data_IF_627249562692
#
_entry.id   IF_627249562692
#
_cell.length_a   1.000
_cell.length_b   1.000
_cell.length_c   1.000
_cell.angle_alpha   90.00
_cell.angle_beta   90.00
_cell.angle_gamma   90.00
#
_symmetry.space_group_name_H-M   'P 1'
#
loop_
_entity.id
_entity.type
_entity.pdbx_description
1 polymer ?
#
# COMPACT_ATOMS: atom_id res chain seq x y z
N UNK A 1 33.66 64.21 22.78
CA UNK A 1 32.81 63.04 23.40
C UNK A 1 32.56 62.28 22.08
N UNK A 2 32.90 61.00 22.11
CA UNK A 2 32.41 59.55 21.80
C UNK A 2 31.64 59.73 20.45
N UNK A 3 32.22 59.54 18.82
CA UNK A 3 32.42 57.96 18.16
C UNK A 3 30.60 57.78 18.28
N UNK A 4 30.15 57.58 16.74
CA UNK A 4 30.91 56.94 15.70
C UNK A 4 29.40 56.10 14.80
N UNK A 5 30.09 56.28 13.27
CA UNK A 5 28.80 55.47 12.49
C UNK A 5 29.24 55.21 11.13
N UNK A 6 29.87 54.31 11.02
CA UNK A 6 30.38 54.02 9.42
C UNK A 6 29.07 53.52 8.56
N UNK A 7 28.93 53.29 7.53
CA UNK A 7 27.81 52.78 6.38
C UNK A 7 28.50 51.47 6.52
N UNK A 8 27.82 50.42 6.81
CA UNK A 8 28.03 48.65 5.69
C UNK A 8 27.00 48.42 4.93
N UNK A 9 27.41 48.40 3.57
CA UNK A 9 27.10 47.87 2.41
C UNK A 9 26.84 46.73 2.40
N UNK A 10 25.36 46.01 2.90
CA UNK A 10 25.03 44.80 2.43
C UNK A 10 25.15 44.14 1.18
N UNK A 11 26.25 43.61 0.26
CA UNK A 11 26.18 42.70 -0.56
C UNK A 11 25.58 41.40 -0.12
N UNK A 12 23.96 41.06 -0.73
CA UNK A 12 24.02 39.81 -0.54
C UNK A 12 24.34 38.64 -1.14
N UNK A 13 24.47 37.22 -0.42
CA UNK A 13 25.18 36.16 -1.12
C UNK A 13 23.80 35.18 -1.28
N UNK A 14 23.37 34.91 -2.81
CA UNK A 14 22.85 33.72 -2.83
C UNK A 14 23.74 32.46 -3.10
N UNK A 15 23.43 31.84 -1.86
CA UNK A 15 24.03 30.46 -1.27
C UNK A 15 23.78 29.06 -2.52
N UNK A 16 24.72 28.99 -3.35
CA UNK A 16 24.41 27.75 -4.11
C UNK A 16 24.32 26.37 -3.23
N UNK A 17 23.57 25.56 -3.03
CA UNK A 17 23.96 24.80 -2.11
C UNK A 17 24.70 22.99 -2.30
N UNK A 18 25.17 23.54 -3.76
CA UNK A 18 26.03 22.49 -4.16
C UNK A 18 27.34 21.85 -4.30
N UNK A 19 27.91 22.63 -2.40
CA UNK A 19 29.23 22.23 -2.20
C UNK A 19 29.39 21.24 -0.60
N UNK A 20 28.87 20.53 -0.65
CA UNK A 20 28.56 19.08 0.76
C UNK A 20 28.89 17.39 0.02
N UNK A 21 29.24 17.41 -1.30
CA UNK A 21 29.43 16.42 -1.52
C UNK A 21 30.91 16.28 -2.05
N UNK A 22 31.92 15.31 -0.86
CA UNK A 22 33.26 15.91 -1.14
C UNK A 22 33.21 14.67 -2.53
N UNK A 23 33.52 15.17 -3.87
CA UNK A 23 34.15 14.50 -4.92
C UNK A 23 35.12 13.77 -4.44
N UNK A 24 35.12 12.24 -5.07
CA UNK A 24 36.23 11.47 -4.78
C UNK A 24 37.16 11.37 -5.92
N UNK A 25 38.55 11.36 -5.11
CA UNK A 25 39.76 11.50 -6.05
C UNK A 25 39.55 10.27 -6.59
N UNK A 26 39.60 9.70 -8.02
CA UNK A 26 39.54 8.68 -8.71
C UNK A 26 41.26 8.39 -9.67
N UNK A 27 41.94 7.13 -8.52
CA UNK A 27 43.05 7.27 -9.25
C UNK A 27 43.20 6.08 -10.61
N UNK A 28 43.87 6.81 -11.22
CA UNK A 28 44.20 5.97 -12.32
C UNK A 28 43.96 4.41 -12.55
N UNK A 29 44.34 3.42 -11.54
CA UNK A 29 44.20 2.24 -11.63
C UNK A 29 42.63 1.93 -10.99
N UNK A 30 41.53 2.59 -10.75
CA UNK A 30 40.34 2.60 -10.48
C UNK A 30 39.66 3.27 -11.81
N UNK A 31 39.99 3.79 -12.51
CA UNK A 31 38.98 4.05 -13.68
C UNK A 31 37.85 3.39 -14.33
N UNK A 32 38.22 2.31 -14.32
CA UNK A 32 36.77 1.14 -14.51
C UNK A 32 36.66 0.71 -13.70
N UNK A 33 36.60 0.82 -12.11
CA UNK A 33 36.36 0.11 -10.94
C UNK A 33 34.60 0.80 -10.52
N UNK A 34 33.10 0.23 -10.84
CA UNK A 34 32.19 1.05 -10.15
C UNK A 34 31.85 -0.40 -9.02
N UNK A 35 31.56 1.42 -8.54
CA UNK A 35 31.43 1.23 -6.83
C UNK A 35 29.96 0.35 -6.69
N UNK A 36 30.42 -0.66 -5.91
CA UNK A 36 29.20 -1.70 -5.83
C UNK A 36 28.61 -1.27 -4.16
N UNK A 37 27.17 -0.48 -4.07
CA UNK A 37 26.61 -0.40 -2.95
C UNK A 37 25.56 -1.25 -3.02
N UNK A 38 25.65 -2.61 -1.51
CA UNK A 38 24.44 -3.08 -1.29
C UNK A 38 23.19 -2.49 -1.44
N UNK A 39 22.37 -3.29 -2.18
CA UNK A 39 20.69 -2.40 -2.06
C UNK A 39 20.22 -2.83 -0.70
N UNK A 40 20.46 -3.15 0.59
CA UNK A 40 20.49 -3.25 1.49
C UNK A 40 20.64 -1.68 2.41
N UNK A 41 21.99 -1.05 1.72
CA UNK A 41 22.57 -0.10 1.81
C UNK A 41 22.94 1.06 1.19
N UNK A 42 22.07 0.87 -0.14
CA UNK A 42 22.10 1.64 -1.12
C UNK A 42 20.64 2.72 -0.23
N UNK A 43 20.58 3.89 -0.40
CA UNK A 43 19.99 5.27 -0.01
C UNK A 43 19.17 5.93 -1.20
N UNK A 44 19.86 5.78 -2.21
CA UNK A 44 19.57 6.81 -3.44
C UNK A 44 19.51 6.09 -4.70
N UNK A 45 19.22 6.56 -6.08
CA UNK A 45 19.37 5.95 -7.26
C UNK A 45 20.99 6.39 -7.63
N UNK A 46 22.06 7.26 -6.95
CA UNK A 46 22.90 7.43 -7.34
C UNK A 46 23.72 6.69 -6.62
N UNK A 47 23.37 5.75 -5.82
CA UNK A 47 23.98 4.72 -4.75
C UNK A 47 24.13 3.22 -5.92
N UNK A 48 23.41 3.26 -7.33
CA UNK A 48 23.49 1.91 -7.97
C UNK A 48 24.66 2.25 -8.95
N UNK A 49 24.73 0.97 -9.66
CA UNK A 49 25.19 1.07 -10.81
C UNK A 49 25.01 1.18 -11.70
N UNK A 50 25.04 1.72 -12.86
CA UNK A 50 24.50 1.93 -14.39
C UNK A 50 23.68 0.80 -14.49
N UNK A 51 23.70 -0.56 -14.92
CA UNK A 51 22.84 -1.29 -14.93
C UNK A 51 21.81 -1.54 -13.75
N UNK A 52 21.76 -1.49 -12.76
CA UNK A 52 21.00 -1.49 -11.76
C UNK A 52 19.88 -0.35 -11.71
N UNK A 53 20.44 0.65 -12.30
CA UNK A 53 19.53 1.67 -12.46
C UNK A 53 18.65 1.69 -13.87
N UNK A 54 19.19 0.97 -14.63
CA UNK A 54 18.24 0.70 -16.04
C UNK A 54 17.11 -0.31 -15.73
N UNK A 55 17.61 -1.00 -15.07
CA UNK A 55 16.67 -2.52 -14.47
C UNK A 55 15.58 -1.53 -13.73
N UNK A 56 16.22 -0.88 -12.57
CA UNK A 56 14.76 -0.20 -12.01
C UNK A 56 14.01 0.81 -13.05
N UNK A 57 14.22 1.52 -13.56
CA UNK A 57 13.60 2.05 -14.66
C UNK A 57 12.79 1.16 -15.52
N UNK A 58 13.24 0.77 -16.08
CA UNK A 58 12.10 -0.80 -16.61
C UNK A 58 11.58 -1.20 -15.50
N UNK A 59 11.78 -1.54 -14.74
CA UNK A 59 10.87 -1.65 -13.49
C UNK A 59 9.60 -0.58 -13.40
N UNK A 60 10.00 0.41 -13.00
CA UNK A 60 9.09 1.98 -12.99
C UNK A 60 8.33 1.83 -14.32
N UNK A 61 8.49 1.27 -15.63
CA UNK A 61 7.30 1.20 -16.57
C UNK A 61 6.91 0.39 -16.26
N UNK A 62 7.11 -1.17 -15.88
CA UNK A 62 6.45 -1.94 -15.65
C UNK A 62 5.11 -1.67 -15.07
N UNK A 63 4.73 -1.00 -14.25
CA UNK A 63 3.99 -0.45 -12.89
C UNK A 63 3.30 0.02 -13.29
N UNK A 64 3.77 0.95 -14.98
CA UNK A 64 2.12 1.32 -15.61
C UNK A 64 1.58 0.43 -16.13
N UNK A 65 2.41 -0.85 -16.80
CA UNK A 65 1.74 -1.70 -17.58
C UNK A 65 0.54 -2.40 -17.00
N UNK A 66 -1.08 -2.52 -17.33
CA UNK A 66 -2.14 -3.32 -17.06
C UNK A 66 -1.35 -5.02 -16.76
N UNK A 67 -1.38 -5.05 -15.32
CA UNK A 67 -0.91 -6.68 -15.04
C UNK A 67 -1.29 -6.78 -13.90
N UNK A 68 -1.22 -7.90 -13.34
CA UNK A 68 -1.93 -8.99 -12.16
C UNK A 68 -0.78 -7.65 -10.66
N UNK A 69 -1.29 -7.25 -9.98
CA UNK A 69 -0.81 -6.39 -9.13
C UNK A 69 -0.14 -7.40 -7.88
N UNK A 70 1.03 -7.24 -7.07
CA UNK A 70 1.61 -7.61 -5.60
C UNK A 70 1.03 -6.86 -5.06
N UNK A 71 0.14 -7.05 -3.96
CA UNK A 71 -0.01 -6.44 -2.91
C UNK A 71 -0.02 -7.40 -1.58
N UNK A 72 0.49 -6.70 -0.62
CA UNK A 72 0.18 -6.87 0.87
C UNK A 72 0.04 -6.28 2.11
N UNK A 73 -0.30 -6.74 3.24
CA UNK A 73 -0.10 -6.25 4.45
C UNK A 73 1.24 -6.25 5.07
N UNK A 74 2.00 -5.74 4.66
CA UNK A 74 3.49 -5.68 5.41
C UNK A 74 3.10 -5.13 7.10
N UNK A 75 3.48 -6.00 8.11
CA UNK A 75 4.28 -5.96 9.32
C UNK A 75 5.55 -5.31 10.02
N UNK A 76 5.48 -5.10 10.98
CA UNK A 76 7.19 -5.28 11.51
C UNK A 76 8.26 -3.96 10.60
N UNK A 77 7.87 -2.87 9.88
CA UNK A 77 8.62 -2.28 9.06
C UNK A 77 9.04 -1.74 10.16
N UNK A 78 10.44 -1.21 10.12
CA UNK A 78 11.72 -0.51 10.57
C UNK A 78 12.70 0.04 9.38
N UNK A 79 12.76 -0.32 8.73
CA UNK A 79 13.36 0.08 7.91
C UNK A 79 15.18 0.14 8.50
N UNK A 80 15.41 -0.83 9.54
CA UNK A 80 16.59 -0.99 10.18
C UNK A 80 17.45 -2.12 10.47
N UNK A 81 18.77 -2.47 10.33
CA UNK A 81 19.41 -3.51 10.68
C UNK A 81 19.76 -4.15 9.79
N UNK A 82 20.17 -5.51 9.86
CA UNK A 82 20.88 -6.34 8.65
C UNK A 82 19.77 -7.30 8.16
N UNK A 83 18.38 -7.79 8.66
CA UNK A 83 17.57 -7.90 8.32
C UNK A 83 16.60 -7.46 7.08
N UNK A 84 16.75 -8.37 5.92
CA UNK A 84 15.92 -7.73 4.76
C UNK A 84 14.43 -7.74 5.00
N UNK A 85 13.47 -8.32 5.66
CA UNK A 85 12.48 -8.59 6.41
C UNK A 85 12.00 -7.34 6.78
N UNK A 86 12.47 -6.32 7.57
CA UNK A 86 12.10 -5.42 7.48
C UNK A 86 11.87 -4.07 7.10
N UNK A 87 12.39 -4.18 5.97
CA UNK A 87 12.85 -3.37 4.70
C UNK A 87 11.56 -3.43 3.62
N UNK A 88 10.96 -2.28 3.53
CA UNK A 88 9.89 -1.77 2.06
C UNK A 88 11.16 -2.04 0.75
N UNK A 89 12.39 -1.44 0.66
CA UNK A 89 12.98 -1.47 -0.51
C UNK A 89 13.42 -3.53 -0.71
N UNK A 90 13.25 -4.02 0.17
CA UNK A 90 13.98 -5.52 0.24
C UNK A 90 12.59 -6.64 -0.21
N UNK A 91 11.58 -5.77 -0.26
CA UNK A 91 10.09 -6.45 -0.97
C UNK A 91 10.62 -6.94 -2.34
N UNK A 92 9.92 -8.13 -2.90
CA UNK A 92 10.07 -8.48 -4.37
C UNK A 92 9.72 -7.48 -5.26
N UNK A 93 10.30 -7.15 -6.40
CA UNK A 93 10.13 -6.32 -6.99
C UNK A 93 9.07 -6.08 -8.03
N UNK A 94 8.28 -7.21 -7.73
CA UNK A 94 6.94 -7.83 -8.22
C UNK A 94 6.18 -7.10 -7.38
N UNK A 95 6.22 -6.45 -6.24
CA UNK A 95 5.41 -5.47 -5.06
C UNK A 95 4.82 -4.26 -5.28
N UNK A 96 3.68 -4.14 -6.28
CA UNK A 96 3.18 -2.87 -6.79
C UNK A 96 3.00 -1.79 -5.39
N UNK A 97 2.34 -2.36 -4.64
CA UNK A 97 1.97 -1.90 -3.19
C UNK A 97 1.78 -2.29 -1.97
N UNK A 98 1.71 -1.54 -0.78
CA UNK A 98 1.57 -2.38 0.73
C UNK A 98 0.71 -1.55 1.27
N UNK A 99 0.00 -2.36 1.94
CA UNK A 99 -0.98 -1.73 3.24
C UNK A 99 0.41 -1.50 4.65
N UNK A 100 0.24 -1.07 5.45
CA UNK A 100 1.31 -0.80 6.44
C UNK A 100 0.82 -0.79 7.78
N UNK A 101 0.66 -2.48 8.14
CA UNK A 101 -0.10 -2.62 9.27
C UNK A 101 0.66 -2.77 10.53
N UNK A 102 0.10 -1.82 11.52
CA UNK A 102 0.54 -1.56 12.07
C UNK A 102 1.27 0.15 12.77
N UNK A 103 1.53 0.35 11.70
CA UNK A 103 2.32 1.91 11.71
C UNK A 103 1.13 2.63 11.39
N UNK A 104 1.48 3.87 12.48
CA UNK A 104 -0.04 4.77 12.84
C UNK A 104 0.65 6.63 12.29
N UNK A 105 2.28 6.11 11.94
CA UNK A 105 2.45 7.91 12.11
C UNK A 105 4.30 7.76 12.83
N UNK A 106 4.80 9.15 13.35
CA UNK A 106 6.08 8.91 13.97
C UNK A 106 6.57 8.27 13.15
N UNK A 107 7.25 8.51 12.36
CA UNK A 107 8.15 7.50 10.97
C UNK A 107 9.70 8.20 11.18
N UNK A 108 10.70 7.18 12.07
CA UNK A 108 11.65 7.55 11.87
C UNK A 108 12.61 7.73 10.67
N UNK A 109 14.01 8.35 10.84
CA UNK A 109 14.24 8.90 9.58
C UNK A 109 14.89 7.21 8.62
N UNK A 110 14.77 6.17 9.31
CA UNK A 110 15.11 5.33 8.66
C UNK A 110 13.96 4.94 7.71
N UNK A 111 12.82 4.55 8.52
CA UNK A 111 11.90 4.89 7.50
C UNK A 111 11.25 5.64 6.55
N UNK A 112 11.50 6.95 7.21
CA UNK A 112 11.63 7.75 5.74
C UNK A 112 12.50 7.64 4.59
N UNK A 113 13.97 7.15 4.48
CA UNK A 113 14.76 6.44 3.78
C UNK A 113 14.25 5.63 2.92
N UNK A 114 13.65 4.60 3.69
CA UNK A 114 13.71 3.24 3.14
C UNK A 114 12.18 3.13 2.23
N UNK A 115 11.60 4.04 2.87
CA UNK A 115 10.42 4.54 1.87
C UNK A 115 10.36 5.21 0.76
N UNK A 116 11.71 6.20 1.09
CA UNK A 116 11.88 7.46 0.00
C UNK A 116 12.87 6.24 -1.51
N UNK A 117 13.12 5.34 -1.34
CA UNK A 117 14.01 4.74 -1.85
C UNK A 117 12.61 3.49 -2.59
N UNK A 118 12.03 2.64 -1.87
CA UNK A 118 10.82 1.98 -2.35
C UNK A 118 10.00 2.96 -3.18
N UNK A 119 10.00 4.11 -3.23
CA UNK A 119 8.68 4.82 -3.46
C UNK A 119 9.96 5.49 -5.15
N UNK A 120 11.39 6.06 -4.83
CA UNK A 120 11.84 6.72 -6.13
C UNK A 120 12.78 5.91 -7.15
N UNK A 121 13.07 4.76 -6.77
CA UNK A 121 13.91 3.29 -7.09
C UNK A 121 13.12 2.71 -7.49
N UNK A 122 12.14 1.89 -7.04
CA UNK A 122 11.51 0.86 -7.36
C UNK A 122 10.13 1.16 -7.74
N UNK A 123 9.03 2.11 -7.70
CA UNK A 123 8.45 2.33 -8.06
C UNK A 123 7.03 2.26 -7.27
N UNK A 124 7.74 1.72 -5.98
CA UNK A 124 6.35 1.15 -4.80
C UNK A 124 5.38 2.32 -4.32
N UNK A 125 4.70 1.63 -3.48
CA UNK A 125 3.42 2.74 -2.84
C UNK A 125 2.93 1.85 -1.36
N UNK A 126 3.31 3.13 -0.87
CA UNK A 126 3.01 2.58 1.32
C UNK A 126 1.89 3.35 1.39
N UNK A 127 1.10 2.09 2.14
CA UNK A 127 -0.20 3.27 2.49
C UNK A 127 -0.63 3.13 3.90
N UNK A 128 -1.15 3.58 4.80
CA UNK A 128 -1.86 4.16 6.11
C UNK A 128 -2.56 2.73 5.72
N UNK A 129 -3.21 2.37 6.88
CA UNK A 129 -3.76 1.31 7.29
C UNK A 129 -4.54 0.98 8.66
N UNK A 130 -6.12 0.95 8.67
CA UNK A 130 -6.51 0.34 10.05
C UNK A 130 -8.09 0.29 9.85
N UNK A 131 -8.39 -0.46 10.75
CA UNK A 131 -9.66 -0.92 10.61
C UNK A 131 -10.71 0.75 11.04
N UNK A 132 -11.69 0.93 10.69
CA UNK A 132 -12.40 2.45 10.46
C UNK A 132 -13.80 1.82 10.81
N UNK A 133 -13.83 1.39 12.57
CA UNK A 133 -14.71 0.94 12.82
C UNK A 133 -15.65 2.21 13.56
N UNK A 134 -14.98 3.24 14.04
CA UNK A 134 -15.61 4.16 15.08
C UNK A 134 -15.02 5.73 14.79
N UNK A 135 -15.20 7.03 14.77
CA UNK A 135 -15.08 7.76 14.45
C UNK A 135 -13.85 8.42 15.16
N UNK A 136 -12.56 8.47 14.70
CA UNK A 136 -11.45 9.34 15.35
C UNK A 136 -10.58 7.57 15.64
N UNK A 137 -10.96 6.95 15.84
CA UNK A 137 -9.90 5.51 15.54
C UNK A 137 -8.52 6.12 15.46
N UNK A 138 -8.21 5.48 16.24
CA UNK A 138 -6.17 5.55 15.74
C UNK A 138 -5.67 7.05 15.75
N UNK A 139 -6.49 7.76 15.75
CA UNK A 139 -6.03 9.59 15.53
C UNK A 139 -6.89 10.22 16.95
N UNK A 140 -7.48 9.87 17.63
CA UNK A 140 -8.28 10.44 19.18
C UNK A 140 -6.39 10.32 20.01
N UNK A 141 -6.28 11.77 20.46
CA UNK A 141 -5.57 12.05 21.30
C UNK A 141 -5.47 10.96 22.59
N UNK A 142 -4.40 10.77 23.17
CA UNK A 142 -4.60 10.03 24.31
C UNK A 142 -5.24 10.51 25.18
N UNK A 143 -5.55 9.72 26.14
CA UNK A 143 -6.51 10.38 27.26
C UNK A 143 -7.68 11.07 27.11
N UNK A 144 -8.07 11.34 25.71
CA UNK A 144 -9.15 12.31 25.43
C UNK A 144 -10.50 11.19 24.70
N UNK A 145 -11.85 11.85 24.68
CA UNK A 145 -12.93 11.05 24.43
C UNK A 145 -13.09 11.44 22.96
N UNK A 146 -13.45 10.07 21.80
CA UNK A 146 -14.11 10.54 20.74
C UNK A 146 -14.80 11.56 20.11
N UNK A 147 -15.67 11.34 21.15
CA UNK A 147 -16.74 12.23 20.97
C UNK A 147 -16.57 13.52 21.25
N UNK A 148 -16.02 13.88 22.30
CA UNK A 148 -15.32 14.85 22.27
C UNK A 148 -14.89 15.91 21.57
N UNK A 149 -13.49 15.33 21.09
CA UNK A 149 -12.67 15.27 20.68
C UNK A 149 -13.36 15.62 19.49
N UNK A 150 -13.59 14.93 18.41
CA UNK A 150 -14.11 14.89 17.24
C UNK A 150 -15.68 15.40 16.98
N UNK A 151 -16.08 15.21 17.54
CA UNK A 151 -17.66 15.60 17.11
C UNK A 151 -17.99 17.08 17.76
N UNK A 152 -17.39 17.15 19.33
CA UNK A 152 -17.63 18.83 20.19
C UNK A 152 -16.65 19.50 19.81
N UNK A 153 -15.28 19.23 19.70
CA UNK A 153 -14.37 19.96 19.71
C UNK A 153 -13.93 20.86 17.92
N UNK A 154 -13.71 19.53 17.38
CA UNK A 154 -13.29 19.58 15.91
C UNK A 154 -14.68 19.85 14.68
N UNK A 155 -15.48 19.02 14.81
CA UNK A 155 -16.90 19.44 14.74
C UNK A 155 -17.89 20.34 15.11
N UNK A 156 -17.56 21.07 16.12
CA UNK A 156 -17.92 22.15 16.51
C UNK A 156 -19.79 21.64 17.31
N UNK A 157 -19.81 20.24 17.70
CA UNK A 157 -21.10 19.74 17.96
C UNK A 157 -21.94 18.71 16.69
N UNK A 158 -21.13 19.19 15.86
CA UNK A 158 -21.59 18.37 14.21
C UNK A 158 -21.20 17.16 14.08
N UNK A 159 -21.50 15.74 13.78
CA UNK A 159 -20.96 14.88 14.00
C UNK A 159 -20.36 14.86 12.70
N UNK A 160 -21.12 15.45 11.39
CA UNK A 160 -20.53 14.92 9.84
C UNK A 160 -19.64 16.43 9.87
N UNK A 161 -19.39 17.12 10.38
CA UNK A 161 -18.03 18.05 10.70
C UNK A 161 -16.84 17.18 11.14
N UNK A 162 -17.24 16.83 12.10
CA UNK A 162 -16.33 15.78 13.26
C UNK A 162 -15.75 14.81 12.16
N UNK A 163 -16.49 13.94 11.24
CA UNK A 163 -16.23 12.79 10.05
C UNK A 163 -15.33 13.44 9.11
N UNK A 164 -15.66 14.78 8.72
CA UNK A 164 -14.83 15.87 7.78
C UNK A 164 -13.35 15.74 8.50
N UNK A 165 -13.25 16.35 9.66
CA UNK A 165 -11.64 16.90 10.28
C UNK A 165 -11.05 15.51 10.45
N UNK A 166 -12.04 14.27 10.74
CA UNK A 166 -10.67 13.07 11.48
C UNK A 166 -10.51 12.14 9.96
N UNK A 167 -11.11 12.42 8.82
CA UNK A 167 -10.15 12.37 6.90
C UNK A 167 -9.50 13.23 7.12
N UNK A 168 -9.65 14.37 7.37
CA UNK A 168 -8.90 15.45 6.97
C UNK A 168 -6.72 14.94 7.65
N UNK A 169 -7.63 15.00 9.11
CA UNK A 169 -6.08 14.71 9.85
C UNK A 169 -5.65 13.18 9.23
N UNK A 170 -6.06 12.50 8.88
CA UNK A 170 -5.50 11.22 8.11
C UNK A 170 -4.74 11.91 6.91
N UNK A 171 -5.16 12.42 6.03
CA UNK A 171 -4.81 13.39 4.17
C UNK A 171 -3.26 14.31 5.16
N UNK A 172 -3.45 14.70 6.10
CA UNK A 172 -2.35 15.69 6.95
C UNK A 172 -1.52 14.70 7.39
N UNK A 173 -1.78 13.66 8.10
CA UNK A 173 -0.59 11.87 8.21
C UNK A 173 0.08 11.97 6.83
N UNK A 174 -0.48 11.34 5.87
CA UNK A 174 -0.23 10.95 4.74
C UNK A 174 0.74 11.72 4.11
N UNK A 175 -0.14 13.19 4.03
CA UNK A 175 1.38 14.53 3.58
C UNK A 175 2.40 14.61 4.12
N UNK A 176 2.22 14.71 5.43
CA UNK A 176 3.36 14.51 6.56
C UNK A 176 4.63 14.14 6.72
N UNK A 177 4.19 12.42 6.10
CA UNK A 177 5.19 11.49 5.93
C UNK A 177 5.39 11.13 5.08
N UNK A 178 5.09 11.74 3.14
CA UNK A 178 5.12 11.24 2.37
C UNK A 178 4.81 9.87 2.05
N UNK A 179 3.28 9.14 2.23
CA UNK A 179 3.07 8.21 2.16
C UNK A 179 1.86 8.16 0.75
N UNK A 180 1.83 7.22 0.57
CA UNK A 180 1.19 6.88 -0.86
C UNK A 180 -0.49 6.93 -0.98
N UNK A 181 -0.87 7.06 0.19
CA UNK A 181 -2.83 7.12 0.36
C UNK A 181 -2.97 6.15 1.65
N UNK A 182 -3.99 5.73 1.69
CA UNK A 182 -4.89 5.25 2.85
C UNK A 182 -5.79 3.70 2.33
N UNK A 183 -5.42 2.73 3.22
CA UNK A 183 -6.34 1.45 3.07
C UNK A 183 -7.83 1.72 4.26
N UNK A 184 -8.53 1.42 4.08
CA UNK A 184 -9.92 1.73 4.57
C UNK A 184 -10.29 0.20 4.79
N UNK A 185 -9.73 -0.41 6.17
CA UNK A 185 -10.54 -1.96 6.86
C UNK A 185 -11.54 -1.82 6.89
N UNK A 186 -12.58 -2.42 6.48
CA UNK A 186 -13.92 -2.01 6.63
C UNK A 186 -14.22 -3.48 6.88
N UNK A 187 -14.94 -3.65 7.90
CA UNK A 187 -15.37 -5.08 8.35
C UNK A 187 -17.11 -5.17 9.18
N UNK A 188 -17.80 -4.52 9.60
CA UNK A 188 -18.93 -4.46 10.08
C UNK A 188 -19.58 -5.32 10.19
N UNK A 189 -19.36 -6.38 8.97
CA UNK A 189 -19.61 -7.71 8.91
C UNK A 189 -18.86 -8.61 10.69
N UNK A 190 -17.90 -8.59 10.18
CA UNK A 190 -16.54 -9.58 11.27
C UNK A 190 -16.38 -8.87 12.88
N UNK A 191 -17.56 -7.92 12.82
CA UNK A 191 -16.87 -8.19 14.01
C UNK A 191 -16.78 -6.04 14.86
N UNK A 192 -16.10 -5.71 13.60
CA UNK A 192 -16.07 -4.41 13.47
C UNK A 192 -17.28 -3.12 13.37
N UNK A 193 -18.42 -2.97 14.18
CA UNK A 193 -19.51 -2.27 14.20
C UNK A 193 -19.56 -1.39 15.48
N UNK A 194 -19.49 0.32 14.40
CA UNK A 194 -19.11 1.42 15.36
C UNK A 194 -19.90 2.60 14.85
N UNK A 195 -19.41 3.85 14.95
CA UNK A 195 -20.29 5.27 14.88
C UNK A 195 -19.80 5.75 13.27
N UNK A 196 -18.96 4.75 13.09
CA UNK A 196 -18.91 4.63 11.20
C UNK A 196 -18.90 3.66 10.75
N UNK A 197 -18.69 2.51 11.02
CA UNK A 197 -18.77 1.05 10.64
C UNK A 197 -20.60 0.21 10.66
N UNK A 198 -21.35 0.41 9.46
CA UNK A 198 -22.31 -0.62 10.09
C UNK A 198 -22.37 -1.24 8.12
N UNK A 199 -23.87 -2.16 8.80
CA UNK A 199 -23.82 -3.15 7.23
C UNK A 199 -24.98 -2.14 6.26
N UNK A 200 -25.17 -1.01 6.21
CA UNK A 200 -26.29 -0.42 4.86
C UNK A 200 -24.66 0.13 3.94
N UNK A 201 -25.32 -0.13 2.73
CA UNK A 201 -24.83 0.62 1.52
C UNK A 201 -24.19 1.93 1.71
N UNK A 202 -23.00 2.31 1.41
CA UNK A 202 -22.21 3.56 1.72
C UNK A 202 -22.85 4.01 0.04
N UNK A 203 -23.59 5.37 0.81
CA UNK A 203 -23.99 5.98 -0.44
C UNK A 203 -24.32 7.59 0.18
N UNK A 204 -24.78 8.76 -1.03
CA UNK A 204 -24.40 9.99 -0.93
C UNK A 204 -25.74 10.58 0.31
N UNK A 205 -26.90 10.07 -0.21
CA UNK A 205 -28.07 10.59 0.21
C UNK A 205 -28.59 9.92 0.94
N UNK A 206 -28.30 7.90 0.93
CA UNK A 206 -29.05 6.86 1.94
C UNK A 206 -27.97 5.83 2.62
N UNK A 207 -28.50 5.31 3.56
CA UNK A 207 -27.58 4.03 4.23
C UNK A 207 -26.62 4.87 4.54
N UNK A 208 -25.26 4.28 4.69
CA UNK A 208 -24.22 4.62 5.24
C UNK A 208 -23.74 6.16 5.07
N UNK A 209 -24.07 7.26 5.07
CA UNK A 209 -24.18 8.70 4.81
C UNK A 209 -22.58 9.21 5.29
N UNK A 210 -22.15 8.98 6.29
CA UNK A 210 -21.28 9.46 7.38
C UNK A 210 -19.89 9.02 6.57
N UNK A 211 -19.65 7.34 6.29
CA UNK A 211 -18.77 6.24 5.56
C UNK A 211 -18.56 7.21 3.94
N UNK A 212 -19.57 7.64 3.18
CA UNK A 212 -19.52 8.11 1.93
C UNK A 212 -18.97 9.43 2.11
N UNK A 213 -19.08 10.48 3.07
CA UNK A 213 -18.51 11.69 3.24
C UNK A 213 -17.54 11.59 3.95
N UNK A 214 -16.88 10.67 4.20
CA UNK A 214 -15.46 10.27 4.74
C UNK A 214 -14.86 9.40 4.01
N UNK A 215 -15.15 9.12 2.84
CA UNK A 215 -14.21 8.16 1.65
C UNK A 215 -14.17 9.66 0.76
N UNK A 216 -15.31 10.36 0.62
CA UNK A 216 -15.22 11.14 -0.37
C UNK A 216 -14.18 12.66 -0.04
N UNK A 217 -14.48 12.97 0.99
CA UNK A 217 -13.24 14.09 1.82
C UNK A 217 -11.63 13.25 1.80
N UNK A 218 -11.48 11.74 1.56
CA UNK A 218 -10.11 11.86 1.75
C UNK A 218 -10.15 11.73 0.45
N UNK A 219 -10.64 11.29 -0.81
CA UNK A 219 -10.27 10.79 -2.25
C UNK A 219 -10.32 12.35 -2.92
N UNK A 220 -11.10 13.51 -2.61
CA UNK A 220 -10.70 14.74 -2.65
C UNK A 220 -9.64 15.71 -2.55
N UNK A 221 -9.05 15.11 -1.69
CA UNK A 221 -7.73 15.42 -1.44
C UNK A 221 -6.42 14.49 -1.85
N UNK A 222 -6.48 13.17 -1.46
CA UNK A 222 -5.38 12.35 -2.03
C UNK A 222 -5.35 11.77 -3.31
N UNK A 223 -6.41 11.39 -4.23
CA UNK A 223 -6.36 11.48 -5.75
C UNK A 223 -6.07 12.50 -6.52
N UNK A 224 -6.22 14.07 -6.44
CA UNK A 224 -5.82 14.59 -7.33
C UNK A 224 -3.70 15.15 -6.99
N UNK A 225 -3.70 14.27 -5.86
CA UNK A 225 -1.98 14.31 -5.06
C UNK A 225 -1.65 13.07 -5.50
N UNK A 226 -1.65 12.63 -6.62
CA UNK A 226 -1.15 11.22 -7.23
C UNK A 226 -1.67 10.02 -6.06
N UNK A 227 -2.06 10.07 -5.31
CA UNK A 227 -1.92 8.91 -4.03
C UNK A 227 -3.21 8.51 -4.05
N UNK A 228 -3.29 7.34 -3.32
CA UNK A 228 -4.38 6.06 -3.36
C UNK A 228 -4.90 6.27 -2.75
N UNK A 229 -6.62 5.82 -2.97
CA UNK A 229 -7.41 5.83 -1.70
C UNK A 229 -7.93 3.72 -2.05
N UNK A 230 -8.14 2.90 -1.07
CA UNK A 230 -8.45 1.62 -1.46
C UNK A 230 -9.06 0.92 0.07
N UNK A 231 -9.81 0.45 -0.22
CA UNK A 231 -10.72 -0.31 1.12
C UNK A 231 -10.78 -1.62 0.66
N UNK A 232 -10.59 -2.22 1.77
CA UNK A 232 -10.49 -3.83 2.24
C UNK A 232 -11.36 -4.21 2.98
N UNK A 233 -11.97 -5.64 3.42
CA UNK A 233 -12.96 -6.08 4.53
C UNK A 233 -14.11 -6.06 3.52
N UNK A 234 -14.96 -5.32 3.36
CA UNK A 234 -16.31 -5.08 2.95
C UNK A 234 -16.42 -4.31 1.79
N UNK A 235 -15.67 -4.14 0.90
CA UNK A 235 -15.84 -3.50 -0.66
C UNK A 235 -17.45 -3.42 -1.15
N UNK A 236 -17.88 -4.49 -1.10
CA UNK A 236 -19.06 -4.67 -1.48
C UNK A 236 -20.21 -3.80 -1.08
N UNK A 237 -20.14 -2.78 0.24
CA UNK A 237 -21.16 -2.44 0.41
C UNK A 237 -20.81 -0.76 0.19
N UNK A 238 -20.03 -0.51 -0.68
CA UNK A 238 -19.95 0.83 -1.63
C UNK A 238 -21.31 0.47 -2.51
N UNK A 239 -21.25 1.70 -2.89
CA UNK A 239 -22.19 1.72 -4.04
C UNK A 239 -21.93 2.30 -5.23
N UNK A 240 -22.19 2.16 -6.14
CA UNK A 240 -21.35 2.16 -7.33
C UNK A 240 -21.03 4.06 -7.57
N UNK A 241 -21.65 4.73 -7.37
CA UNK A 241 -21.19 6.35 -6.91
C UNK A 241 -19.80 5.99 -5.80
N UNK A 242 -20.45 5.61 -4.78
CA UNK A 242 -18.94 5.39 -4.17
C UNK A 242 -17.57 4.96 -4.18
N UNK A 243 -17.94 3.83 -5.26
CA UNK A 243 -17.06 2.90 -5.91
C UNK A 243 -16.18 3.89 -6.98
N UNK A 244 -16.74 4.88 -7.63
CA UNK A 244 -15.73 5.44 -7.97
C UNK A 244 -14.66 6.70 -7.32
N UNK A 245 -14.65 6.39 -6.29
CA UNK A 245 -13.67 7.21 -5.61
C UNK A 245 -12.45 6.52 -4.86
N UNK A 246 -12.75 4.69 -5.29
CA UNK A 246 -12.09 3.87 -4.50
C UNK A 246 -10.65 3.14 -5.57
N UNK A 247 -9.41 2.55 -5.52
CA UNK A 247 -8.85 2.78 -6.55
C UNK A 247 -8.55 0.70 -6.35
N UNK A 248 -9.03 0.34 -5.14
CA UNK A 248 -8.85 -1.29 -5.28
C UNK A 248 -9.86 -1.33 -4.40
N UNK A 249 -10.68 -2.56 -4.78
CA UNK A 249 -11.33 -3.63 -3.95
C UNK A 249 -10.79 -4.66 -3.09
N UNK A 250 -10.41 -4.64 -1.63
CA UNK A 250 -9.28 -6.19 -1.21
C UNK A 250 -10.66 -6.68 -0.36
N UNK A 251 -10.22 -8.06 -1.00
CA UNK A 251 -10.99 -8.98 -0.57
C UNK A 251 -10.27 -10.06 0.56
N UNK A 252 -10.41 -10.08 1.75
CA UNK A 252 -10.18 -11.44 2.56
C UNK A 252 -10.36 -12.24 2.26
N UNK A 253 -9.87 -13.31 1.16
CA UNK A 253 -10.61 -14.87 0.68
C UNK A 253 -9.63 -16.11 1.56
N UNK A 254 -9.30 -15.53 2.67
CA UNK A 254 -8.16 -16.65 3.56
C UNK A 254 -8.91 -17.83 3.64
N UNK A 255 -10.04 -18.02 3.78
CA UNK A 255 -10.71 -19.35 4.09
C UNK A 255 -11.62 -20.00 2.76
N UNK A 256 -11.66 -19.41 1.79
CA UNK A 256 -12.37 -20.11 0.66
C UNK A 256 -11.59 -21.09 0.05
N UNK A 257 -12.02 -22.17 -0.09
CA UNK A 257 -11.82 -23.55 -0.50
C UNK A 257 -11.83 -23.56 -1.64
N UNK A 258 -12.37 -23.36 -2.97
CA UNK A 258 -12.22 -23.24 -4.10
C UNK A 258 -12.37 -22.06 -4.74
N UNK A 259 -12.34 -22.47 -5.87
CA UNK A 259 -12.32 -20.89 -7.01
C UNK A 259 -13.35 -20.36 -7.33
N UNK A 260 -15.02 -21.61 -7.41
CA UNK A 260 -15.33 -21.05 -7.57
C UNK A 260 -16.26 -20.04 -6.55
N UNK A 261 -16.11 -20.23 -5.14
CA UNK A 261 -16.14 -19.76 -4.07
C UNK A 261 -15.28 -18.08 -3.53
N UNK A 262 -14.85 -18.00 -4.28
CA UNK A 262 -13.54 -17.35 -4.22
C UNK A 262 -14.76 -16.26 -5.13
N UNK A 263 -14.95 -16.51 -6.21
CA UNK A 263 -15.45 -15.85 -7.56
C UNK A 263 -17.00 -15.17 -7.08
N UNK A 264 -17.27 -16.25 -6.41
CA UNK A 264 -19.13 -16.01 -5.42
C UNK A 264 -18.62 -14.67 -4.78
N UNK A 265 -17.40 -14.65 -3.48
CA UNK A 265 -17.19 -13.41 -2.81
C UNK A 265 -17.13 -12.07 -3.41
N UNK A 266 -16.62 -12.23 -4.65
CA UNK A 266 -15.71 -11.31 -5.16
C UNK A 266 -16.46 -10.86 -6.54
N UNK A 267 -17.35 -10.89 -7.13
CA UNK A 267 -18.46 -10.59 -8.08
C UNK A 267 -19.21 -9.34 -7.69
N UNK A 268 -18.87 -8.51 -7.55
CA UNK A 268 -19.79 -7.20 -7.52
C UNK A 268 -20.07 -5.92 -8.51
N UNK A 269 -20.63 -6.62 -10.24
CA UNK A 269 -21.41 -5.95 -10.96
C UNK A 269 -21.37 -4.30 -10.98
N UNK A 270 -21.76 -3.96 -10.15
CA UNK A 270 -22.19 -2.81 -9.65
C UNK A 270 -21.05 -1.98 -8.84
N UNK A 271 -19.99 -2.22 -9.06
CA UNK A 271 -18.58 -1.71 -8.47
C UNK A 271 -18.26 -1.09 -9.78
N UNK A 272 -17.70 0.30 -9.78
CA UNK A 272 -16.95 0.16 -10.92
C UNK A 272 -15.53 -0.12 -11.15
N UNK A 273 -15.65 -1.06 -12.87
CA UNK A 273 -14.36 -1.47 -13.10
C UNK A 273 -13.80 -2.54 -12.03
N UNK A 274 -14.91 -3.56 -11.42
CA UNK A 274 -14.68 -4.23 -10.21
C UNK A 274 -13.94 -5.43 -10.61
N UNK A 275 -13.73 -6.09 -11.93
CA UNK A 275 -12.98 -6.73 -11.78
C UNK A 275 -11.30 -6.61 -12.09
N UNK A 276 -10.66 -5.32 -12.58
CA UNK A 276 -9.63 -4.88 -12.53
C UNK A 276 -9.24 -4.29 -11.17
N UNK A 277 -10.46 -3.46 -10.77
CA UNK A 277 -9.88 -3.28 -9.46
C UNK A 277 -9.86 -4.17 -8.08
N UNK A 278 -10.64 -4.90 -8.59
CA UNK A 278 -10.07 -6.46 -7.06
C UNK A 278 -9.08 -6.69 -6.95
N UNK A 279 -8.58 -7.08 -5.93
CA UNK A 279 -7.43 -7.70 -5.26
C UNK A 279 -8.01 -9.02 -4.20
N UNK A 280 -7.32 -9.92 -4.58
CA UNK A 280 -7.77 -10.95 -3.43
C UNK A 280 -6.84 -11.37 -2.83
N UNK A 281 -6.79 -11.73 -1.30
CA UNK A 281 -5.93 -11.78 -0.95
C UNK A 281 -5.57 -13.08 0.23
N UNK A 282 -4.22 -13.88 0.61
CA UNK A 282 -4.05 -15.23 1.58
C UNK A 282 -3.52 -14.67 3.11
N UNK A 283 -4.47 -15.33 3.86
CA UNK A 283 -3.77 -15.24 5.23
C UNK A 283 -2.72 -16.22 5.30
N UNK A 284 -1.22 -15.26 5.93
CA UNK A 284 -0.25 -16.14 5.93
C UNK A 284 0.93 -15.53 7.01
N UNK A 285 -0.50 -15.12 7.95
CA UNK A 285 0.28 -15.34 9.56
C UNK A 285 0.54 -16.37 9.73
N UNK A 286 -1.09 -17.89 9.78
CA UNK A 286 -0.58 -18.97 9.70
C UNK A 286 -0.25 -19.62 8.23
N UNK A 287 -0.96 -19.40 6.99
CA UNK A 287 -0.40 -19.78 5.54
C UNK A 287 1.20 -20.03 4.93
N UNK A 288 1.50 -19.02 5.41
CA UNK A 288 2.72 -18.79 4.92
C UNK A 288 4.05 -19.71 4.66
N UNK A 289 3.79 -21.28 5.19
CA UNK A 289 4.06 -22.10 4.75
C UNK A 289 3.97 -23.06 4.10
N UNK A 290 2.67 -22.59 3.43
CA UNK A 290 1.75 -23.56 2.53
C UNK A 290 1.06 -22.93 1.69
N UNK A 291 1.62 -21.60 1.34
CA UNK A 291 0.87 -20.83 0.37
C UNK A 291 -0.53 -20.39 0.67
N UNK A 292 -1.07 -20.69 1.58
CA UNK A 292 -2.49 -20.83 1.98
C UNK A 292 -2.90 -21.86 2.26
N UNK A 293 -4.29 -21.93 2.36
CA UNK A 293 -5.11 -23.13 3.10
C UNK A 293 -4.57 -24.55 2.32
N UNK A 294 -4.56 -25.92 2.76
CA UNK A 294 -4.05 -26.82 2.26
C UNK A 294 -4.92 -27.62 1.55
N UNK A 295 -6.28 -27.52 1.78
CA UNK A 295 -7.49 -27.73 0.97
C UNK A 295 -8.02 -27.42 -0.06
N UNK A 296 -7.07 -26.28 -0.92
CA UNK A 296 -7.79 -25.60 -1.63
C UNK A 296 -8.08 -26.55 -3.29
N UNK A 297 -9.28 -26.17 -3.90
CA UNK A 297 -9.12 -26.93 -4.81
C UNK A 297 -9.30 -25.59 -5.97
N UNK A 298 -8.57 -26.01 -7.21
CA UNK A 298 -8.40 -25.00 -8.05
C UNK A 298 -9.52 -26.00 -9.48
N UNK A 299 -10.43 -24.66 -9.77
CA UNK A 299 -10.95 -25.21 -11.44
C UNK A 299 -9.93 -25.63 -12.30
N UNK A 300 -8.76 -25.47 -12.19
CA UNK A 300 -7.22 -25.66 -13.07
C UNK A 300 -6.59 -27.03 -13.20
N UNK A 301 -6.60 -28.12 -13.39
CA UNK A 301 -5.81 -29.08 -12.65
C UNK A 301 -4.61 -28.83 -12.75
N UNK A 302 -3.24 -28.46 -13.47
CA UNK A 302 -2.51 -27.84 -13.19
C UNK A 302 -2.18 -27.59 -11.94
N UNK A 303 -3.08 -26.15 -11.69
CA UNK A 303 -2.83 -25.95 -10.20
C UNK A 303 -3.27 -27.31 -9.00
N UNK A 304 -3.82 -27.99 -9.02
CA UNK A 304 -4.18 -28.65 -8.59
C UNK A 304 -3.26 -29.90 -7.78
N UNK A 305 -2.17 -30.00 -9.26
CA UNK A 305 -0.98 -30.60 -9.17
C UNK A 305 0.42 -30.49 -7.72
N UNK A 306 -0.06 -28.94 -7.86
CA UNK A 306 1.08 -28.24 -6.80
C UNK A 306 0.55 -29.24 -5.34
N UNK A 307 1.67 -29.58 -4.41
CA UNK A 307 1.32 -30.07 -3.01
C UNK A 307 1.51 -28.90 -2.43
N UNK A 308 1.22 -27.56 -2.52
CA UNK A 308 0.93 -26.33 -1.80
C UNK A 308 0.91 -25.27 -3.07
N UNK A 309 0.23 -24.29 -2.05
CA UNK A 309 0.58 -22.94 -2.89
C UNK A 309 -0.82 -22.74 -4.17
N UNK A 310 -1.38 -23.71 -3.78
CA UNK A 310 -2.73 -23.92 -4.71
C UNK A 310 -4.03 -22.68 -4.77
N UNK A 311 -3.55 -22.16 -3.53
CA UNK A 311 -5.09 -21.14 -3.29
C UNK A 311 -4.16 -19.93 -4.09
N UNK A 312 -2.96 -18.95 -3.36
CA UNK A 312 -2.37 -18.13 -3.69
C UNK A 312 -2.23 -18.18 -4.98
N UNK A 313 -1.72 -19.08 -5.61
CA UNK A 313 -1.57 -19.87 -7.67
C UNK A 313 -2.69 -19.66 -8.33
N UNK A 314 -3.57 -20.07 -7.57
CA UNK A 314 -5.17 -20.20 -8.43
C UNK A 314 -5.39 -18.32 -8.67
N UNK A 315 -5.19 -17.79 -7.39
CA UNK A 315 -5.98 -16.51 -7.12
C UNK A 315 -5.03 -15.57 -8.43
N UNK A 316 -3.49 -15.92 -8.54
CA UNK A 316 -2.81 -15.27 -9.55
C UNK A 316 -2.92 -15.60 -11.00
N UNK A 317 -3.94 -16.52 -11.13
CA UNK A 317 -4.40 -16.97 -12.68
C UNK A 317 -5.41 -16.95 -12.79
N UNK A 318 -6.55 -16.37 -11.93
CA UNK A 318 -7.92 -16.23 -11.72
C UNK A 318 -8.55 -15.21 -13.03
N UNK A 319 -9.29 -16.03 -13.90
CA UNK A 319 -10.40 -15.45 -15.04
C UNK A 319 -11.38 -15.25 -14.26
N UNK A 320 -12.05 -13.75 -14.68
CA UNK A 320 -13.19 -13.66 -14.01
C UNK A 320 -14.19 -13.95 -15.04
N UNK A 321 -15.63 -13.77 -14.58
CA UNK A 321 -17.01 -14.36 -15.67
C UNK A 321 -16.54 -14.03 -16.90
N UNK A 322 -16.13 -12.29 -16.94
CA UNK A 322 -15.86 -11.29 -18.47
C UNK A 322 -14.89 -12.37 -19.40
N UNK A 323 -14.15 -12.90 -18.51
CA UNK A 323 -12.84 -13.95 -19.31
C UNK A 323 -11.77 -12.66 -18.94
N UNK A 324 -11.86 -11.32 -17.96
CA UNK A 324 -10.40 -10.82 -17.83
C UNK A 324 -9.63 -11.52 -16.46
N UNK A 325 -8.66 -10.85 -16.14
CA UNK A 325 -7.77 -11.81 -15.52
C UNK A 325 -7.90 -10.46 -14.26
N UNK A 326 -7.94 -11.20 -12.87
CA UNK A 326 -7.91 -10.10 -11.95
C UNK A 326 -7.02 -9.30 -11.72
N UNK A 327 -7.40 -8.23 -11.12
CA UNK A 327 -6.60 -7.33 -10.84
C UNK A 327 -5.28 -7.35 -9.46
N UNK A 328 -5.57 -8.17 -9.15
CA UNK A 328 -4.38 -8.21 -8.23
C UNK A 328 -4.08 -9.84 -6.95
N UNK A 329 -3.05 -10.02 -6.65
CA UNK A 329 -3.32 -10.49 -5.55
C UNK A 329 -2.26 -10.44 -4.22
N UNK A 330 -2.95 -10.44 -2.70
CA UNK A 330 -2.21 -10.03 -1.75
C UNK A 330 -1.67 -10.93 -0.55
N UNK A 331 -1.14 -10.74 0.36
CA UNK A 331 -0.67 -11.92 1.44
C UNK A 331 -0.66 -10.77 3.05
N UNK A 332 -1.32 -11.32 3.54
CA UNK A 332 -1.75 -10.77 5.07
C UNK A 332 -0.58 -11.24 6.20
N UNK A 333 0.28 -10.39 6.80
CA UNK A 333 1.33 -10.68 7.38
C UNK A 333 2.46 -11.36 6.19
N UNK A 334 2.45 -10.58 5.28
CA UNK A 334 3.41 -10.74 4.11
C UNK A 334 5.14 -10.92 4.61
N UNK A 335 5.50 -10.57 5.55
CA UNK A 335 6.48 -10.46 5.60
C UNK A 335 6.83 -12.03 6.27
N UNK A 336 6.46 -12.59 6.85
CA UNK A 336 6.01 -14.10 7.13
C UNK A 336 6.27 -14.99 5.94
N UNK A 337 6.15 -14.75 4.78
CA UNK A 337 6.76 -15.59 3.42
C UNK A 337 8.32 -15.42 3.31
N UNK A 338 8.75 -14.37 3.80
CA UNK A 338 10.41 -14.14 4.06
C UNK A 338 11.27 -15.11 4.49
N UNK A 339 10.39 -16.09 5.31
CA UNK A 339 11.32 -17.06 6.47
C UNK A 339 11.18 -18.47 5.39
N UNK A 340 10.30 -18.51 3.66
CA UNK A 340 10.67 -19.73 3.33
C UNK A 340 12.26 -19.40 2.76
N UNK A 341 12.25 -21.20 1.78
CA UNK A 341 13.28 -20.89 1.02
C UNK A 341 12.49 -20.87 -0.62
N UNK A 342 12.74 -20.04 -1.61
CA UNK A 342 13.50 -18.64 -1.39
C UNK A 342 12.66 -17.82 -0.42
N UNK A 343 12.74 -16.66 0.24
CA UNK A 343 12.02 -15.62 0.90
C UNK A 343 11.67 -15.10 -0.13
N UNK A 344 10.23 -14.65 0.47
CA UNK A 344 9.05 -14.41 -0.39
C UNK A 344 8.24 -15.28 -1.83
N UNK A 345 8.82 -16.77 -1.08
CA UNK A 345 8.58 -17.92 -2.36
C UNK A 345 7.21 -17.97 -2.86
N UNK A 346 6.02 -17.81 -2.26
CA UNK A 346 4.56 -17.90 -2.72
C UNK A 346 4.14 -16.44 -3.44
N UNK A 347 4.06 -15.30 -2.89
CA UNK A 347 4.19 -14.28 -3.31
C UNK A 347 4.76 -14.11 -4.39
N UNK A 348 6.40 -14.49 -4.93
CA UNK A 348 7.17 -14.17 -5.96
C UNK A 348 6.17 -15.28 -7.38
N UNK A 349 6.56 -16.51 -6.62
CA UNK A 349 5.78 -17.61 -7.60
C UNK A 349 4.24 -17.53 -8.29
N UNK A 350 3.37 -16.71 -7.43
CA UNK A 350 2.40 -16.35 -7.54
C UNK A 350 2.20 -15.51 -8.68
N UNK A 351 2.77 -14.42 -8.87
CA UNK A 351 2.93 -13.00 -9.26
C UNK A 351 3.76 -13.38 -11.03
N UNK A 352 4.95 -14.37 -10.95
CA UNK A 352 5.48 -14.90 -12.06
C UNK A 352 3.88 -15.89 -12.63
N UNK A 353 3.30 -16.84 -12.06
CA UNK A 353 2.36 -17.63 -12.94
C UNK A 353 1.72 -16.52 -13.60
N UNK A 354 0.88 -15.66 -12.93
CA UNK A 354 -0.22 -14.57 -12.89
C UNK A 354 0.14 -13.93 -14.33
N UNK A 355 1.59 -13.81 -13.96
CA UNK A 355 1.95 -11.96 -15.33
C UNK A 355 3.00 -13.15 -16.44
N UNK A 356 3.34 -14.40 -16.38
CA UNK A 356 4.35 -14.71 -17.28
C UNK A 356 3.59 -16.16 -17.74
N UNK A 357 3.86 -17.19 -16.91
CA UNK A 357 3.26 -18.23 -17.11
C UNK A 357 1.82 -18.51 -17.75
N UNK A 358 0.77 -18.23 -17.41
CA UNK A 358 -0.54 -17.93 -17.36
C UNK A 358 -1.11 -16.62 -17.99
N UNK A 359 -0.45 -15.86 -19.00
CA UNK A 359 -1.04 -14.54 -19.61
C UNK A 359 -2.32 -14.53 -19.64
N UNK A 360 -2.74 -13.33 -18.74
CA UNK A 360 -4.26 -13.03 -18.56
C UNK A 360 -4.86 -11.80 -19.92
N UNK A 361 -6.36 -11.99 -20.24
CA UNK A 361 -6.62 -10.96 -20.74
C UNK A 361 -7.00 -9.89 -19.69
N UNK A 362 -6.03 -8.64 -20.23
CA UNK A 362 -6.66 -7.31 -18.65
C UNK A 362 -7.09 -6.26 -19.44
N UNK A 363 -8.12 -5.83 -20.78
CA UNK A 363 -8.97 -5.72 -21.32
C UNK A 363 -10.54 -5.60 -21.17
#
# INVERSE_FOLDING_TARGET
MKYMGALLVVAGFVGCSDWNIPEREVFENQKDLEKYIPLLEAETEADLTPTMRDYFAKLREYRKTPHVKGFGWFGNWTGRGSNAQNYLKMLPDSVDFVSLWGTRGNLSEEQKKDLKFFQEVKGGKALLCWIVQDLGDQMTPPGRSATEYWVTEKGGGNFMEGVKAYANAICDTIEKYNLDGFDIDYEPGYGHRGTMANSSTISENSGNTHMYLFIKTLSDRLRPAGRMLVMDGQPDLLSTEASKYIDHYIYQAYWESSTQRVIRKITQNHLEDWERKTIITVEFEQGWRTGGVKSYTSVRPEINAYPQGRQIFDYAILDLPSGKRIGGIGTYHMEYDFANNPPYKWLREALYLGNVVYPGKLD
#
